data_IF_635867583567
#
_entry.id   IF_635867583567
#
_cell.length_a   1.000
_cell.length_b   1.000
_cell.length_c   1.000
_cell.angle_alpha   90.00
_cell.angle_beta   90.00
_cell.angle_gamma   90.00
#
_symmetry.space_group_name_H-M   'P 1'
#
loop_
_entity.id
_entity.type
_entity.pdbx_description
1 polymer ?
#
# COMPACT_ATOMS: atom_id res chain seq x y z
N UNK A 1 -13.09 -5.32 -17.26
CA UNK A 1 -13.46 -3.70 -17.61
C UNK A 1 -13.71 -3.68 -19.57
N UNK A 2 -13.45 -2.62 -20.07
CA UNK A 2 -13.92 -2.67 -21.44
C UNK A 2 -12.58 -2.38 -21.69
N UNK A 3 -12.03 -2.57 -22.91
CA UNK A 3 -10.84 -2.50 -23.65
C UNK A 3 -10.45 -1.21 -23.69
N UNK A 4 -9.17 -0.63 -23.56
CA UNK A 4 -8.44 0.76 -23.08
C UNK A 4 -9.08 1.48 -22.03
N UNK A 5 -9.83 0.53 -20.77
CA UNK A 5 -10.06 1.40 -19.66
C UNK A 5 -8.76 1.34 -18.63
N UNK A 6 -8.82 2.65 -17.88
CA UNK A 6 -8.05 2.80 -17.00
C UNK A 6 -8.70 1.84 -15.71
N UNK A 7 -7.26 1.39 -14.77
CA UNK A 7 -7.44 1.30 -13.92
C UNK A 7 -6.19 1.72 -12.83
N UNK A 8 -6.87 2.56 -11.57
CA UNK A 8 -6.69 3.36 -10.66
C UNK A 8 -6.51 2.88 -9.28
N UNK A 9 -5.26 2.17 -8.26
CA UNK A 9 -5.35 1.45 -6.85
C UNK A 9 -4.77 2.35 -6.09
N UNK A 10 -5.17 2.89 -5.15
CA UNK A 10 -4.39 3.37 -3.93
C UNK A 10 -4.47 2.43 -3.06
N UNK A 11 -2.89 1.69 -2.55
CA UNK A 11 -2.36 1.33 -1.78
C UNK A 11 -1.30 1.82 -0.74
N UNK A 12 -1.48 1.04 0.88
CA UNK A 12 0.00 1.25 1.35
C UNK A 12 1.02 0.48 0.68
N UNK A 13 2.08 1.46 1.21
CA UNK A 13 3.56 0.81 1.13
C UNK A 13 4.44 0.93 1.63
N UNK A 14 5.53 0.29 2.11
CA UNK A 14 7.00 0.36 2.54
C UNK A 14 7.26 1.61 2.07
N UNK A 15 7.55 2.83 2.72
CA UNK A 15 8.67 3.87 2.30
C UNK A 15 9.85 2.83 2.16
N UNK A 16 10.61 3.75 0.46
CA UNK A 16 11.65 3.37 0.26
C UNK A 16 12.80 4.14 0.92
N UNK A 17 12.21 5.72 1.48
CA UNK A 17 12.84 6.70 1.57
C UNK A 17 13.68 6.43 3.08
N UNK A 18 14.55 6.32 3.95
CA UNK A 18 15.09 5.78 5.21
C UNK A 18 14.09 6.86 6.41
N UNK A 19 13.86 8.14 6.05
CA UNK A 19 13.39 9.58 6.95
C UNK A 19 11.65 8.54 6.77
N UNK A 20 11.27 8.45 6.33
CA UNK A 20 9.76 8.17 5.75
C UNK A 20 9.66 6.43 6.41
N UNK A 21 10.38 5.63 6.18
CA UNK A 21 10.23 4.48 6.33
C UNK A 21 10.70 4.78 7.91
N UNK A 22 11.70 5.01 8.86
CA UNK A 22 11.44 5.52 10.19
C UNK A 22 10.38 5.96 10.78
N UNK A 23 10.34 6.94 10.49
CA UNK A 23 8.70 7.51 11.00
C UNK A 23 7.59 6.72 10.79
N UNK A 24 7.25 5.87 9.46
CA UNK A 24 6.05 5.14 9.43
C UNK A 24 6.14 3.78 10.02
N UNK A 25 7.56 3.11 10.30
CA UNK A 25 7.47 2.19 11.39
C UNK A 25 7.15 2.76 12.77
N UNK A 26 7.36 3.68 13.30
CA UNK A 26 7.57 4.36 14.61
C UNK A 26 5.98 3.79 14.96
N UNK A 27 5.48 4.81 13.75
CA UNK A 27 3.89 4.84 14.05
C UNK A 27 3.13 4.41 14.23
N UNK A 28 3.60 2.45 13.17
CA UNK A 28 3.11 1.36 13.82
C UNK A 28 3.50 0.54 15.20
N UNK A 29 4.87 0.73 15.37
CA UNK A 29 5.10 0.18 16.97
C UNK A 29 5.05 0.80 17.87
N UNK A 30 4.44 2.51 17.68
CA UNK A 30 4.25 2.87 19.17
C UNK A 30 2.63 3.55 19.36
N UNK A 31 2.43 4.32 18.13
CA UNK A 31 1.38 5.35 18.21
C UNK A 31 0.64 4.60 17.94
N UNK A 32 -0.10 4.09 17.03
CA UNK A 32 -1.04 2.56 16.83
C UNK A 32 -1.49 1.69 17.50
N UNK A 33 -0.48 0.83 18.70
CA UNK A 33 -0.82 0.27 19.65
C UNK A 33 -1.33 0.65 20.82
N UNK A 34 -1.27 2.39 20.99
CA UNK A 34 -1.29 3.05 22.28
C UNK A 34 -2.72 3.77 22.04
N UNK A 35 -2.96 4.12 20.74
CA UNK A 35 -4.54 4.70 20.39
C UNK A 35 -5.29 3.60 20.30
N UNK A 36 -4.76 1.98 19.80
CA UNK A 36 -5.50 0.99 19.57
C UNK A 36 -5.88 0.63 21.49
N UNK A 37 -5.09 0.29 22.43
CA UNK A 37 -5.35 0.12 23.77
C UNK A 37 -6.41 1.11 24.42
N UNK A 38 -6.28 2.70 23.94
CA UNK A 38 -6.67 3.56 24.24
C UNK A 38 -8.53 3.69 23.84
N UNK A 39 -8.84 3.50 22.69
CA UNK A 39 -9.87 3.25 22.38
C UNK A 39 -10.80 2.58 21.62
N UNK A 40 -9.77 1.26 22.01
CA UNK A 40 -10.76 0.11 21.21
C UNK A 40 -10.38 -1.42 22.41
N UNK A 41 -11.69 -2.04 22.79
CA UNK A 41 -11.21 -3.37 23.22
C UNK A 41 -10.22 -4.27 22.30
N UNK A 42 -10.62 -3.98 20.82
CA UNK A 42 -10.69 -4.49 19.80
C UNK A 42 -9.03 -4.29 19.03
N UNK A 43 -8.45 -4.80 19.71
CA UNK A 43 -7.02 -5.23 19.64
C UNK A 43 -6.50 -5.61 17.93
N UNK A 44 -7.30 -6.29 17.39
CA UNK A 44 -7.15 -7.07 15.92
C UNK A 44 -6.84 -6.36 14.89
N UNK A 45 -8.14 -5.08 15.10
CA UNK A 45 -7.64 -4.45 13.56
C UNK A 45 -6.05 -3.56 13.60
N UNK A 46 -5.91 -3.18 14.53
CA UNK A 46 -4.55 -2.59 15.02
C UNK A 46 -3.60 -3.35 14.53
N UNK A 47 -3.75 -4.83 14.77
CA UNK A 47 -2.46 -5.68 14.68
C UNK A 47 -2.76 -6.26 12.81
N UNK A 48 -3.57 -6.45 12.63
CA UNK A 48 -3.90 -6.77 11.08
C UNK A 48 -3.37 -5.55 9.79
N UNK A 49 -3.79 -4.52 10.41
CA UNK A 49 -3.01 -3.46 9.00
C UNK A 49 -1.83 -3.25 9.19
N UNK A 50 -1.14 -3.30 10.17
CA UNK A 50 0.79 -3.24 9.70
C UNK A 50 1.14 -4.51 9.08
N UNK A 51 0.38 -5.54 9.41
CA UNK A 51 0.76 -6.60 8.97
C UNK A 51 0.83 -6.91 7.37
N UNK A 52 -0.77 -6.61 7.11
CA UNK A 52 -1.18 -6.39 5.51
C UNK A 52 -0.36 -6.10 4.73
N UNK A 53 -0.11 -4.61 5.42
CA UNK A 53 1.14 -3.94 4.34
C UNK A 53 2.39 -4.38 4.27
N UNK A 54 2.94 -4.92 5.40
CA UNK A 54 4.09 -5.95 4.81
C UNK A 54 3.80 -7.33 4.41
N UNK A 55 2.59 -8.02 4.29
CA UNK A 55 2.43 -9.10 3.27
C UNK A 55 2.17 -8.93 2.22
N UNK A 56 1.54 -7.53 1.72
CA UNK A 56 0.80 -7.21 0.39
C UNK A 56 1.92 -6.78 -0.76
N UNK A 57 2.39 -7.20 -1.80
CA UNK A 57 3.33 -6.84 -2.91
C UNK A 57 3.75 -5.26 -2.97
N UNK A 58 4.78 -5.10 -3.09
CA UNK A 58 5.09 -3.87 -2.97
C UNK A 58 5.92 -3.33 -4.54
N UNK A 59 5.04 -2.29 -4.57
CA UNK A 59 5.92 -1.40 -5.60
C UNK A 59 5.92 -1.97 -7.40
N UNK A 60 6.67 -2.22 -7.61
CA UNK A 60 7.39 -3.28 -9.04
C UNK A 60 6.82 -4.67 -8.91
N UNK A 61 6.52 -5.37 -7.58
CA UNK A 61 6.04 -6.58 -7.61
C UNK A 61 4.71 -6.56 -7.49
N UNK A 62 3.94 -5.76 -7.45
CA UNK A 62 2.61 -5.63 -7.19
C UNK A 62 2.47 -5.00 -9.02
N UNK A 63 3.14 -4.23 -9.61
CA UNK A 63 3.02 -3.86 -10.87
C UNK A 63 3.48 -5.26 -11.40
N UNK A 64 4.28 -6.41 -11.38
CA UNK A 64 3.84 -7.45 -11.97
C UNK A 64 2.86 -8.41 -12.07
N UNK A 65 2.18 -7.74 -10.36
CA UNK A 65 0.99 -9.05 -10.38
C UNK A 65 -0.44 -8.78 -11.11
N UNK A 66 -0.39 -7.51 -11.41
CA UNK A 66 -1.40 -6.01 -11.88
C UNK A 66 -1.15 -6.66 -13.81
N UNK A 67 0.25 -7.08 -13.92
CA UNK A 67 0.22 -7.51 -15.60
C UNK A 67 0.03 -8.11 -15.93
N UNK A 68 0.59 -9.70 -14.65
CA UNK A 68 0.28 -11.02 -15.20
C UNK A 68 -1.40 -11.07 -15.18
N UNK A 69 -2.11 -10.20 -14.73
CA UNK A 69 -3.83 -10.32 -15.19
C UNK A 69 -4.11 -9.42 -16.62
N UNK A 70 -3.95 -9.14 -17.33
CA UNK A 70 -3.92 -8.40 -18.92
C UNK A 70 -4.25 -7.12 -18.82
N UNK A 71 -3.32 -6.30 -17.28
CA UNK A 71 -3.18 -5.56 -17.47
C UNK A 71 -1.75 -4.65 -18.08
N UNK A 72 -1.42 -2.95 -18.91
CA UNK A 72 -0.16 -2.84 -18.99
C UNK A 72 -0.17 -1.77 -17.72
N UNK A 73 1.18 -1.50 -17.12
CA UNK A 73 1.17 -0.43 -15.71
C UNK A 73 1.31 0.57 -16.92
N UNK A 74 0.88 1.44 -16.69
CA UNK A 74 1.39 2.86 -17.16
C UNK A 74 2.11 3.90 -16.10
N UNK A 75 1.88 3.77 -14.90
CA UNK A 75 2.49 4.59 -13.70
C UNK A 75 2.21 4.32 -12.74
N UNK A 76 2.61 4.30 -11.38
CA UNK A 76 2.77 4.10 -10.00
C UNK A 76 2.88 5.88 -9.86
N UNK A 77 3.25 6.56 -8.82
CA UNK A 77 3.49 7.62 -7.94
C UNK A 77 3.24 7.01 -6.64
N UNK A 78 4.49 7.21 -6.18
CA UNK A 78 4.23 7.11 -4.33
C UNK A 78 3.75 8.64 -3.82
N UNK A 79 3.40 8.54 -2.75
CA UNK A 79 2.37 9.66 -2.07
C UNK A 79 3.28 9.55 -0.52
N UNK A 80 3.02 10.55 0.16
CA UNK A 80 3.39 10.77 1.34
C UNK A 80 5.09 10.08 1.44
N UNK A 81 6.08 10.31 0.75
CA UNK A 81 6.88 9.46 0.87
C UNK A 81 6.97 8.47 0.18
N UNK A 82 5.97 7.86 0.27
CA UNK A 82 6.32 6.03 -0.31
C UNK A 82 5.22 5.09 0.66
N UNK A 83 4.40 6.30 1.69
CA UNK A 83 3.56 5.08 2.12
C UNK A 83 1.97 5.05 1.67
N UNK A 84 1.52 5.47 0.62
CA UNK A 84 0.57 4.87 0.25
C UNK A 84 1.11 5.09 -1.74
N UNK A 85 0.66 4.08 -2.64
CA UNK A 85 1.18 4.48 -3.62
C UNK A 85 -0.04 4.20 -4.70
N UNK A 86 -0.37 5.35 -5.45
CA UNK A 86 -1.06 4.98 -6.80
C UNK A 86 -0.51 5.07 -8.15
N UNK A 87 -1.38 3.74 -8.10
CA UNK A 87 -1.16 2.65 -9.32
C UNK A 87 -2.41 2.72 -10.71
N UNK A 88 -1.55 3.00 -11.80
CA UNK A 88 -2.32 3.29 -13.00
C UNK A 88 -2.14 2.21 -14.13
N UNK A 89 -2.91 1.76 -14.43
CA UNK A 89 -3.14 0.58 -15.32
C UNK A 89 -4.06 0.46 -16.34
N UNK A 90 -3.85 0.22 -17.44
CA UNK A 90 -4.67 0.13 -18.72
C UNK A 90 -4.82 -1.60 -19.06
N UNK A 91 -6.32 -1.69 -19.55
CA UNK A 91 -6.72 -3.05 -19.37
C UNK A 91 -6.26 -3.60 -20.99
N UNK A 92 -5.77 -4.18 -21.27
CA UNK A 92 -5.03 -5.06 -22.31
C UNK A 92 -6.59 -5.12 -23.18
N UNK A 93 -6.51 -5.33 -24.60
CA UNK A 93 -8.02 -5.66 -25.19
C UNK A 93 -7.77 -6.74 -25.33
#
# INVERSE_FOLDING_TARGET
MKSNGILAILEFATPKNFVWRTLFNTYFSVVLPVIGRLVSKDTWAYRYLPESVKEFPQYETFCSEIEKRGFKIINFKPLTGGVAVLYFAEKLG
#
